data_IF_617166449731
#
_entry.id   IF_617166449731
#
_cell.length_a   1.000
_cell.length_b   1.000
_cell.length_c   1.000
_cell.angle_alpha   90.00
_cell.angle_beta   90.00
_cell.angle_gamma   90.00
#
_symmetry.space_group_name_H-M   'P 1'
#
loop_
_entity.id
_entity.type
_entity.pdbx_description
1 polymer ?
#
# COMPACT_ATOMS: atom_id res chain seq x y z
N UNK A 1 20.25 -15.15 -22.08
CA UNK A 1 19.43 -14.55 -20.90
C UNK A 1 17.93 -14.32 -21.10
N UNK A 2 16.75 -14.66 -20.70
CA UNK A 2 15.26 -14.03 -21.15
C UNK A 2 15.20 -12.76 -20.70
N UNK A 3 14.43 -11.55 -21.48
CA UNK A 3 14.67 -10.35 -20.72
C UNK A 3 14.04 -10.49 -19.10
N UNK A 4 13.08 -11.44 -18.82
CA UNK A 4 12.45 -11.48 -17.88
C UNK A 4 13.28 -11.77 -16.90
N UNK A 5 14.45 -12.55 -17.06
CA UNK A 5 15.48 -12.68 -15.71
C UNK A 5 16.25 -11.94 -15.34
N UNK A 6 16.47 -10.94 -16.76
CA UNK A 6 17.22 -9.84 -16.30
C UNK A 6 16.54 -8.55 -15.42
N UNK A 7 15.28 -8.27 -15.72
CA UNK A 7 14.83 -7.55 -15.37
C UNK A 7 14.08 -7.99 -13.74
N UNK A 8 13.71 -9.44 -13.27
CA UNK A 8 13.77 -9.82 -12.12
C UNK A 8 14.68 -9.64 -11.54
N UNK A 9 15.93 -9.49 -11.64
CA UNK A 9 17.13 -9.31 -10.82
C UNK A 9 17.28 -8.34 -10.50
N UNK A 10 17.20 -6.84 -11.80
CA UNK A 10 17.09 -6.30 -11.02
C UNK A 10 15.78 -5.37 -10.39
N UNK A 11 14.54 -5.59 -10.69
CA UNK A 11 13.39 -5.67 -9.02
C UNK A 11 14.57 -6.14 -8.28
N UNK A 12 14.78 -7.23 -8.19
CA UNK A 12 15.46 -8.13 -6.49
C UNK A 12 16.30 -6.92 -5.96
N UNK A 13 17.09 -7.13 -6.85
CA UNK A 13 18.68 -5.81 -6.12
C UNK A 13 17.67 -4.67 -5.56
N UNK A 14 16.77 -3.63 -6.08
CA UNK A 14 16.23 -2.68 -5.92
C UNK A 14 15.32 -3.04 -4.37
N UNK A 15 14.48 -3.97 -4.46
CA UNK A 15 13.54 -4.75 -3.43
C UNK A 15 14.13 -5.00 -2.39
N UNK A 16 15.64 -5.69 -2.64
CA UNK A 16 16.33 -5.40 -1.35
C UNK A 16 16.93 -4.40 -0.66
N UNK A 17 17.30 -3.85 -1.38
CA UNK A 17 18.00 -2.25 -0.95
C UNK A 17 16.47 -1.32 0.22
N UNK A 18 15.45 -1.40 -0.53
CA UNK A 18 14.59 -0.70 -0.29
C UNK A 18 13.89 -1.67 1.40
N UNK A 19 14.11 -2.84 1.44
CA UNK A 19 13.64 -3.18 2.50
C UNK A 19 14.47 -3.52 3.94
N UNK A 20 16.28 -3.68 3.07
CA UNK A 20 16.78 -3.01 3.90
C UNK A 20 17.03 -1.76 4.86
N UNK A 21 16.78 -0.72 3.66
CA UNK A 21 16.47 0.68 4.08
C UNK A 21 15.69 0.57 5.68
N UNK A 22 14.01 0.29 4.92
CA UNK A 22 13.19 0.21 6.13
C UNK A 22 13.56 -0.13 7.02
N UNK A 23 13.89 -1.48 6.90
CA UNK A 23 14.31 -2.00 8.60
C UNK A 23 15.36 -1.51 9.32
N UNK A 24 16.03 -0.92 8.70
CA UNK A 24 17.01 0.15 9.25
C UNK A 24 16.28 1.08 9.69
N UNK A 25 15.36 1.95 9.58
CA UNK A 25 14.34 2.91 9.41
C UNK A 25 14.09 2.77 10.91
N UNK A 26 13.22 1.32 10.76
CA UNK A 26 12.03 0.90 11.80
C UNK A 26 13.33 0.39 13.03
N UNK A 27 14.35 0.61 13.51
CA UNK A 27 14.72 0.01 14.01
C UNK A 27 15.18 -1.68 14.87
N UNK A 28 14.56 -2.26 13.29
CA UNK A 28 14.98 -3.54 13.43
C UNK A 28 15.96 -4.81 13.12
N UNK A 29 16.22 -5.58 13.37
CA UNK A 29 17.02 -6.24 13.41
C UNK A 29 17.29 -6.66 11.65
N UNK A 30 18.74 -5.90 11.34
CA UNK A 30 18.76 -5.98 10.01
C UNK A 30 19.35 -7.86 9.17
N UNK A 31 19.67 -8.42 9.90
CA UNK A 31 19.76 -9.50 10.02
C UNK A 31 18.59 -10.78 9.77
N UNK A 32 18.29 -10.26 10.48
CA UNK A 32 16.41 -11.01 10.71
C UNK A 32 15.54 -10.96 9.79
N UNK A 33 16.14 -9.04 8.80
CA UNK A 33 15.07 -8.84 8.12
C UNK A 33 15.69 -9.82 6.54
N UNK A 34 16.47 -9.68 6.44
CA UNK A 34 17.27 -10.29 5.51
C UNK A 34 17.15 -11.90 4.94
N UNK A 35 17.53 -12.34 6.58
CA UNK A 35 16.45 -14.35 6.52
C UNK A 35 15.06 -14.34 6.46
N UNK A 36 14.49 -13.24 6.73
CA UNK A 36 13.00 -13.19 6.31
C UNK A 36 12.56 -12.73 4.70
N UNK A 37 13.75 -11.68 4.08
CA UNK A 37 13.58 -11.85 2.85
C UNK A 37 13.90 -12.94 1.98
N UNK A 38 15.05 -13.57 2.37
CA UNK A 38 14.92 -14.91 1.73
C UNK A 38 14.49 -16.12 1.51
N UNK A 39 13.34 -15.91 2.67
CA UNK A 39 12.61 -17.07 2.91
C UNK A 39 11.05 -16.66 2.22
N UNK A 40 11.07 -15.29 2.30
CA UNK A 40 9.66 -14.84 1.38
C UNK A 40 10.00 -14.88 -0.12
N UNK A 41 10.72 -15.16 -0.37
CA UNK A 41 11.51 -15.63 -2.00
C UNK A 41 11.41 -17.30 -2.41
N UNK A 42 11.88 -17.33 -1.31
CA UNK A 42 11.69 -19.23 -1.38
C UNK A 42 10.04 -19.13 -1.62
N UNK A 43 9.05 -19.29 -0.06
CA UNK A 43 8.10 -19.35 0.08
C UNK A 43 6.81 -18.43 -1.23
N UNK A 44 7.45 -17.51 -1.60
CA UNK A 44 6.76 -16.96 -2.73
C UNK A 44 6.94 -17.59 -3.88
N UNK A 45 7.95 -18.09 -4.33
CA UNK A 45 8.70 -19.14 -5.45
C UNK A 45 7.84 -20.24 -5.29
N UNK A 46 7.38 -20.74 -4.37
CA UNK A 46 6.90 -21.75 -3.82
C UNK A 46 5.85 -21.91 -4.41
N UNK A 47 4.88 -21.21 -3.71
CA UNK A 47 3.45 -21.28 -3.90
C UNK A 47 3.20 -20.48 -4.95
N UNK A 48 3.99 -19.67 -5.47
CA UNK A 48 3.69 -18.58 -7.08
C UNK A 48 3.58 -19.99 -7.64
N UNK A 49 4.67 -20.80 -7.71
CA UNK A 49 5.15 -22.35 -8.65
C UNK A 49 3.39 -22.95 -8.82
N UNK A 50 3.45 -23.60 -7.18
CA UNK A 50 2.11 -24.47 -7.02
C UNK A 50 0.71 -23.79 -7.90
N UNK A 51 0.55 -22.25 -7.45
CA UNK A 51 -0.56 -21.64 -7.93
C UNK A 51 -0.87 -21.48 -9.43
N UNK A 52 0.79 -21.50 -10.28
CA UNK A 52 0.83 -21.80 -11.77
C UNK A 52 0.77 -22.85 -12.06
N UNK A 53 0.79 -23.96 -11.41
CA UNK A 53 0.14 -25.38 -12.41
C UNK A 53 -0.88 -25.53 -11.69
N UNK A 54 -1.73 -25.36 -10.43
CA UNK A 54 -2.62 -25.45 -10.58
C UNK A 54 -3.95 -24.78 -11.55
N UNK A 55 -3.42 -23.32 -11.79
CA UNK A 55 -4.40 -22.47 -13.13
C UNK A 55 -4.06 -23.30 -14.59
N UNK A 56 -2.67 -24.09 -14.57
CA UNK A 56 -2.77 -24.71 -15.72
C UNK A 56 -2.43 -26.18 -15.47
N UNK A 57 -3.56 -26.72 -14.72
CA UNK A 57 -3.22 -27.81 -14.61
C UNK A 57 -2.97 -29.24 -15.84
N UNK A 58 -4.03 -28.50 -16.80
CA UNK A 58 -4.36 -29.43 -18.08
C UNK A 58 -3.52 -29.58 -18.76
N UNK A 59 -2.43 -28.50 -18.77
CA UNK A 59 -0.70 -29.04 -19.61
C UNK A 59 -0.03 -29.53 -18.78
N UNK A 60 -0.21 -29.23 -17.43
CA UNK A 60 1.33 -29.97 -16.57
C UNK A 60 0.97 -31.82 -16.21
N UNK A 61 -0.51 -31.54 -15.82
CA UNK A 61 -1.15 -32.70 -14.99
C UNK A 61 -0.44 -33.25 -14.14
N UNK A 62 -0.09 -34.97 -13.57
CA UNK A 62 0.54 -35.28 -12.46
C UNK A 62 2.40 -35.51 -12.96
N UNK A 63 2.77 -35.24 -14.06
CA UNK A 63 4.10 -35.09 -13.85
C UNK A 63 4.88 -34.04 -13.16
N UNK A 64 5.88 -34.65 -12.14
CA UNK A 64 6.47 -34.07 -11.52
C UNK A 64 7.39 -33.61 -11.51
N UNK A 65 7.89 -34.11 -13.02
CA UNK A 65 9.39 -33.51 -13.86
C UNK A 65 9.36 -32.30 -14.23
N UNK A 66 7.54 -31.67 -14.94
CA UNK A 66 7.30 -30.32 -15.26
C UNK A 66 7.09 -29.30 -14.55
N UNK A 67 6.86 -30.04 -13.03
CA UNK A 67 6.24 -28.85 -12.02
C UNK A 67 7.93 -28.48 -11.81
N UNK A 68 8.72 -29.00 -11.18
CA UNK A 68 10.21 -28.41 -10.65
C UNK A 68 11.23 -27.99 -11.95
N UNK A 69 10.82 -28.05 -13.28
CA UNK A 69 12.01 -27.70 -14.15
C UNK A 69 11.44 -26.53 -14.79
N UNK A 70 11.28 -25.26 -13.93
CA UNK A 70 10.55 -24.24 -14.28
C UNK A 70 11.44 -23.20 -15.33
N UNK A 71 12.97 -23.35 -15.74
CA UNK A 71 13.76 -23.11 -16.98
C UNK A 71 12.74 -23.86 -18.05
N UNK A 72 12.36 -24.83 -18.14
CA UNK A 72 11.98 -25.52 -19.11
C UNK A 72 10.84 -24.77 -19.42
N UNK A 73 10.07 -24.95 -18.49
CA UNK A 73 8.49 -24.95 -18.29
C UNK A 73 8.01 -22.84 -17.34
N UNK A 74 8.66 -22.23 -17.91
CA UNK A 74 8.12 -20.89 -17.14
C UNK A 74 6.97 -20.59 -16.74
N UNK A 75 6.32 -19.80 -15.20
CA UNK A 75 5.15 -19.16 -15.33
C UNK A 75 5.49 -19.36 -13.72
N UNK A 76 4.60 -18.20 -12.67
CA UNK A 76 4.18 -18.24 -11.21
C UNK A 76 3.00 -17.06 -11.70
N UNK A 77 2.51 -17.39 -10.61
CA UNK A 77 1.00 -17.04 -10.62
C UNK A 77 1.27 -15.84 -9.27
N UNK A 78 1.03 -14.71 -9.98
CA UNK A 78 1.24 -13.40 -8.33
C UNK A 78 0.13 -13.72 -7.45
N UNK A 79 -0.88 -14.35 -7.09
CA UNK A 79 -1.63 -14.48 -6.30
C UNK A 79 -1.49 -15.52 -5.41
N UNK A 80 -0.48 -16.38 -6.04
CA UNK A 80 0.36 -17.90 -4.79
C UNK A 80 1.51 -17.28 -4.38
N UNK A 81 2.19 -16.20 -5.09
CA UNK A 81 3.89 -15.75 -4.84
C UNK A 81 3.38 -14.30 -3.31
N UNK A 82 2.17 -13.72 -3.49
CA UNK A 82 1.26 -13.13 -2.49
C UNK A 82 1.49 -14.05 -1.36
N UNK A 83 0.60 -15.28 -1.93
CA UNK A 83 -0.28 -15.82 -0.28
C UNK A 83 1.11 -16.72 0.04
N UNK A 84 2.33 -17.05 -0.62
CA UNK A 84 3.47 -17.51 0.33
C UNK A 84 4.00 -16.59 0.95
N UNK A 85 4.11 -15.12 0.83
CA UNK A 85 4.94 -14.11 1.27
C UNK A 85 3.87 -13.56 2.27
N UNK A 86 2.68 -13.89 2.22
CA UNK A 86 2.05 -13.42 3.57
C UNK A 86 1.59 -14.70 4.91
N UNK A 87 1.74 -15.73 4.39
CA UNK A 87 2.39 -17.11 5.20
C UNK A 87 3.28 -16.95 5.59
N UNK A 88 4.28 -16.73 5.46
CA UNK A 88 6.14 -16.45 5.95
C UNK A 88 5.45 -15.47 6.81
N UNK A 89 5.09 -13.99 6.52
CA UNK A 89 4.79 -13.00 7.56
C UNK A 89 4.45 -12.72 8.52
N UNK A 90 3.12 -14.39 8.36
CA UNK A 90 2.27 -14.57 9.58
C UNK A 90 2.81 -15.25 10.31
N UNK A 91 3.97 -16.80 10.14
CA UNK A 91 4.68 -17.25 10.91
C UNK A 91 5.56 -16.31 11.06
N UNK A 92 6.74 -15.31 11.15
CA UNK A 92 7.72 -14.52 11.55
C UNK A 92 6.80 -13.52 12.74
N UNK A 93 5.90 -13.00 12.16
CA UNK A 93 5.17 -11.78 13.31
C UNK A 93 4.76 -12.75 14.83
N UNK A 94 4.34 -14.59 14.55
CA UNK A 94 4.29 -15.18 15.64
C UNK A 94 5.35 -15.54 16.30
N UNK A 95 6.48 -15.68 15.54
CA UNK A 95 7.82 -16.18 16.30
C UNK A 95 8.22 -15.16 17.06
N UNK A 96 8.61 -13.74 16.34
CA UNK A 96 8.95 -12.66 16.68
C UNK A 96 8.10 -11.35 17.94
N UNK A 97 6.69 -11.80 17.98
CA UNK A 97 5.69 -11.75 19.24
C UNK A 97 5.16 -10.10 18.70
N UNK A 98 5.41 -9.87 17.03
CA UNK A 98 5.42 -8.58 16.57
C UNK A 98 3.81 -8.81 15.87
N UNK A 99 3.27 -7.55 15.83
CA UNK A 99 2.24 -6.76 14.85
C UNK A 99 2.32 -7.78 13.37
N UNK A 100 1.32 -8.78 12.82
CA UNK A 100 1.59 -9.28 11.36
C UNK A 100 1.77 -7.78 10.68
N UNK A 101 1.03 -6.64 10.58
CA UNK A 101 0.55 -5.57 9.64
C UNK A 101 1.69 -4.48 9.86
N UNK A 102 2.53 -4.51 11.03
CA UNK A 102 3.76 -3.92 11.13
C UNK A 102 4.94 -4.73 9.98
N UNK A 103 4.83 -5.54 10.05
CA UNK A 103 5.88 -6.18 8.89
C UNK A 103 5.09 -6.27 7.51
N UNK A 104 3.83 -6.88 7.76
CA UNK A 104 3.50 -6.39 6.07
C UNK A 104 3.76 -5.05 5.19
N UNK A 105 3.38 -3.89 6.00
CA UNK A 105 3.42 -2.60 5.77
C UNK A 105 5.13 -2.65 5.46
N UNK A 106 6.30 -3.04 6.61
CA UNK A 106 7.68 -3.10 6.06
C UNK A 106 7.73 -3.88 4.29
N UNK A 107 7.34 -5.07 4.00
CA UNK A 107 7.25 -5.52 2.76
C UNK A 107 6.90 -5.13 1.80
N UNK A 108 5.52 -4.11 1.44
CA UNK A 108 4.67 -3.90 0.55
C UNK A 108 5.59 -3.79 0.06
N UNK A 109 6.35 -2.89 -0.21
CA UNK A 109 7.30 -1.60 -1.00
C UNK A 109 8.32 -2.14 -1.52
N UNK A 110 8.95 -3.19 -1.21
CA UNK A 110 9.95 -4.14 -1.92
C UNK A 110 8.51 -5.16 -3.26
N UNK A 111 7.58 -5.73 -2.72
CA UNK A 111 7.17 -6.40 -3.22
C UNK A 111 6.38 -5.64 -4.45
N UNK A 112 5.99 -4.35 -4.06
CA UNK A 112 5.39 -3.65 -5.30
C UNK A 112 6.39 -3.36 -6.72
N UNK A 113 7.75 -3.19 -5.87
CA UNK A 113 8.85 -2.34 -6.80
C UNK A 113 9.10 -4.73 -7.71
N UNK A 114 9.29 -5.73 -6.76
CA UNK A 114 8.89 -6.76 -7.69
C UNK A 114 8.48 -6.83 -8.52
N UNK A 115 6.80 -6.89 -8.67
CA UNK A 115 5.80 -6.87 -9.22
C UNK A 115 6.14 -6.12 -10.24
N UNK A 116 6.45 -4.84 -10.57
CA UNK A 116 6.76 -3.92 -11.70
C UNK A 116 8.03 -4.39 -12.51
N UNK A 117 8.84 -4.91 -12.08
CA UNK A 117 10.23 -5.39 -12.67
C UNK A 117 9.63 -7.08 -13.37
N UNK A 118 8.58 -7.35 -12.79
CA UNK A 118 8.25 -9.09 -13.20
C UNK A 118 6.93 -8.71 -14.32
N UNK A 119 6.45 -7.67 -14.34
CA UNK A 119 5.56 -7.43 -14.98
C UNK A 119 6.27 -7.00 -16.37
N UNK A 120 7.33 -6.08 -16.26
CA UNK A 120 8.32 -5.30 -16.95
C UNK A 120 8.55 -6.57 -17.85
N UNK A 121 9.68 -7.65 -17.36
CA UNK A 121 9.91 -8.55 -17.95
C UNK A 121 9.14 -9.44 -18.83
N UNK A 122 7.63 -9.78 -18.67
CA UNK A 122 7.11 -10.32 -18.90
C UNK A 122 6.37 -9.46 -20.35
N UNK A 123 6.59 -8.30 -20.81
CA UNK A 123 6.14 -7.47 -22.06
C UNK A 123 4.62 -6.48 -21.30
N UNK A 124 4.28 -6.70 -20.10
CA UNK A 124 3.38 -6.32 -19.86
C UNK A 124 3.13 -4.98 -18.98
N UNK A 125 3.09 -4.08 -20.29
CA UNK A 125 3.30 -2.74 -19.47
C UNK A 125 2.59 -1.97 -18.92
N UNK A 126 1.38 -2.52 -19.00
CA UNK A 126 -0.44 -1.44 -18.89
C UNK A 126 -0.34 -2.26 -17.06
N UNK A 127 0.15 -3.64 -16.60
CA UNK A 127 0.15 -3.52 -15.62
C UNK A 127 1.34 -3.09 -14.81
N UNK A 128 2.55 -3.36 -15.32
CA UNK A 128 3.48 -2.38 -14.52
C UNK A 128 3.46 -1.35 -14.54
N UNK A 129 2.49 -0.60 -14.97
CA UNK A 129 2.22 1.06 -14.65
C UNK A 129 1.33 1.06 -14.06
N UNK A 130 0.40 0.54 -14.00
CA UNK A 130 -0.56 0.13 -12.49
C UNK A 130 0.07 0.27 -11.26
N UNK A 131 0.85 -1.16 -11.39
CA UNK A 131 2.01 -0.87 -9.86
C UNK A 131 2.39 0.03 -9.67
N UNK A 132 3.44 0.45 -10.27
CA UNK A 132 4.04 1.66 -10.27
C UNK A 132 3.07 3.60 -9.71
N UNK A 133 1.83 3.58 -10.52
CA UNK A 133 0.95 4.47 -9.91
C UNK A 133 0.79 3.70 -8.53
N UNK A 134 0.52 2.42 -8.03
CA UNK A 134 0.17 2.08 -6.34
C UNK A 134 0.97 2.77 -5.51
N UNK A 135 2.48 2.09 -6.33
CA UNK A 135 3.81 2.82 -5.71
C UNK A 135 4.22 4.21 -5.17
N UNK A 136 3.36 5.06 -5.81
CA UNK A 136 3.20 6.52 -5.73
C UNK A 136 2.82 6.64 -4.72
N UNK A 137 1.46 6.23 -4.71
CA UNK A 137 0.28 6.13 -3.77
C UNK A 137 0.71 6.02 -2.29
N UNK A 138 1.55 4.52 -2.64
CA UNK A 138 1.66 4.30 -1.03
C UNK A 138 2.93 5.20 -0.61
N UNK A 139 3.92 5.41 -1.52
CA UNK A 139 4.80 6.47 -0.95
C UNK A 139 4.58 8.15 -0.35
N UNK A 140 3.40 8.56 -1.30
CA UNK A 140 2.42 9.56 -0.96
C UNK A 140 1.81 9.30 0.70
N UNK A 141 1.21 8.49 0.98
CA UNK A 141 0.49 7.97 2.20
C UNK A 141 1.46 8.43 3.46
N UNK A 142 2.59 7.42 3.27
CA UNK A 142 3.65 6.97 4.06
C UNK A 142 4.08 8.02 4.34
N UNK A 143 4.20 9.16 3.52
CA UNK A 143 4.98 10.44 3.93
C UNK A 143 3.69 11.40 4.27
N UNK A 144 2.40 11.42 4.18
CA UNK A 144 1.73 11.90 4.60
C UNK A 144 1.39 11.70 6.00
N UNK A 145 1.09 10.50 6.23
CA UNK A 145 1.35 10.13 7.45
C UNK A 145 2.65 10.51 8.51
N UNK A 146 3.27 10.43 8.06
CA UNK A 146 4.73 10.46 8.58
C UNK A 146 4.67 12.31 9.23
N UNK A 147 4.34 13.08 8.27
CA UNK A 147 4.21 14.31 8.11
C UNK A 147 3.50 14.63 9.21
N UNK A 148 2.40 14.47 9.53
CA UNK A 148 0.60 15.30 9.71
C UNK A 148 0.25 14.26 10.87
N UNK A 149 0.40 14.88 12.37
CA UNK A 149 -0.03 13.77 13.53
C UNK A 149 -1.61 13.58 12.98
N UNK A 150 -1.94 14.88 12.50
CA UNK A 150 -3.63 13.84 12.21
C UNK A 150 -4.27 13.22 11.67
N UNK A 151 -3.21 12.65 10.92
CA UNK A 151 -3.71 11.22 9.78
C UNK A 151 -2.95 10.62 10.17
N UNK A 152 -1.79 10.52 11.51
CA UNK A 152 -1.31 9.73 12.43
C UNK A 152 -1.78 9.11 13.34
N UNK A 153 -2.84 9.78 13.83
CA UNK A 153 -3.81 9.43 15.21
C UNK A 153 -5.30 8.85 14.24
N UNK A 154 -5.05 8.93 13.02
CA UNK A 154 -6.06 8.39 12.13
C UNK A 154 -5.94 6.79 11.58
N UNK A 155 -4.76 6.66 11.16
CA UNK A 155 -4.08 5.56 10.78
C UNK A 155 -3.26 5.30 11.58
N UNK A 156 -3.33 5.13 13.20
CA UNK A 156 -2.90 4.38 14.40
C UNK A 156 -2.47 2.97 14.57
N UNK A 157 -3.18 2.08 13.70
CA UNK A 157 -3.00 0.44 13.69
C UNK A 157 -1.98 0.95 11.95
N UNK A 158 -0.98 -0.15 12.32
CA UNK A 158 -0.46 -0.47 10.96
C UNK A 158 -0.94 -1.32 10.02
N UNK A 159 -0.83 -1.42 8.93
CA UNK A 159 -1.53 -2.22 7.65
C UNK A 159 -2.18 -1.25 6.30
N UNK A 160 -2.29 -0.11 6.58
CA UNK A 160 -2.84 0.49 5.87
C UNK A 160 -2.58 0.07 4.10
N UNK A 161 -1.22 0.45 3.88
CA UNK A 161 -0.03 0.34 2.95
C UNK A 161 -0.39 -1.03 2.39
N UNK A 162 -0.55 -2.06 3.18
CA UNK A 162 -0.16 -3.46 3.01
C UNK A 162 -1.89 -4.24 2.69
N UNK A 163 -2.80 -3.75 3.18
CA UNK A 163 -4.15 -3.42 2.55
C UNK A 163 -4.39 -3.20 1.33
N UNK A 164 -4.17 -2.06 1.18
CA UNK A 164 -4.58 -1.30 -0.93
C UNK A 164 -3.47 -2.31 -1.66
N UNK A 165 -2.27 -2.49 -1.15
CA UNK A 165 -1.62 -3.25 -1.92
C UNK A 165 -2.48 -5.11 -2.14
N UNK A 166 -2.72 -5.75 -1.06
CA UNK A 166 -3.45 -6.75 -1.42
C UNK A 166 -5.01 -6.41 -1.97
N UNK A 167 -5.77 -5.41 -1.78
CA UNK A 167 -7.11 -5.13 -2.49
C UNK A 167 -7.06 -4.70 -3.88
N UNK A 168 -5.65 -4.08 -4.24
CA UNK A 168 -5.38 -3.65 -5.70
C UNK A 168 -5.13 -4.74 -6.39
N UNK A 169 -4.09 -5.74 -6.06
CA UNK A 169 -3.69 -6.89 -6.49
C UNK A 169 -4.83 -7.72 -6.65
N UNK A 170 -5.68 -8.06 -5.59
CA UNK A 170 -6.77 -8.79 -5.69
C UNK A 170 -8.02 -8.50 -6.42
N UNK A 171 -8.27 -7.14 -6.80
CA UNK A 171 -9.06 -6.59 -7.80
C UNK A 171 -8.75 -6.98 -9.22
N UNK A 172 -7.59 -7.07 -9.42
CA UNK A 172 -6.83 -6.98 -11.05
C UNK A 172 -6.66 -8.85 -11.13
N UNK A 173 -6.63 -9.61 -10.04
CA UNK A 173 -6.44 -11.15 -10.41
C UNK A 173 -7.82 -12.00 -9.89
N UNK A 174 -8.29 -11.43 -8.90
CA UNK A 174 -9.79 -12.30 -8.57
C UNK A 174 -10.37 -11.27 -7.63
N UNK A 175 -11.20 -10.46 -8.79
CA UNK A 175 -12.38 -9.11 -8.32
C UNK A 175 -13.16 -9.58 -7.19
N UNK A 176 -14.26 -11.04 -7.03
CA UNK A 176 -14.08 -11.08 -5.49
C UNK A 176 -14.00 -11.13 -4.02
N UNK A 177 -12.04 -11.81 -4.49
CA UNK A 177 -11.59 -11.62 -3.47
C UNK A 177 -11.36 -10.10 -2.72
N UNK A 178 -11.04 -9.28 -3.76
CA UNK A 178 -10.53 -7.92 -3.41
C UNK A 178 -12.43 -7.05 -2.78
N UNK A 179 -13.62 -7.66 -2.59
CA UNK A 179 -14.08 -7.13 -1.71
C UNK A 179 -13.74 -7.52 -0.35
N UNK A 180 -13.33 -9.12 -0.20
CA UNK A 180 -13.13 -9.02 1.42
C UNK A 180 -12.01 -8.33 1.41
N UNK A 181 -11.03 -7.59 0.89
CA UNK A 181 -9.40 -6.95 1.34
C UNK A 181 -10.48 -5.50 1.71
N UNK A 182 -11.61 -4.97 0.90
CA UNK A 182 -12.40 -3.63 1.18
C UNK A 182 -12.96 -4.02 2.68
N UNK A 183 -13.58 -5.24 2.88
CA UNK A 183 -14.39 -5.47 4.30
C UNK A 183 -13.31 -5.51 5.48
N UNK A 184 -12.19 -6.07 5.32
CA UNK A 184 -11.21 -5.90 6.09
C UNK A 184 -10.50 -4.21 6.46
N UNK A 185 -10.50 -3.72 5.25
CA UNK A 185 -10.15 -2.42 5.33
C UNK A 185 -11.22 -1.57 6.77
N UNK A 186 -12.09 -1.75 6.04
CA UNK A 186 -13.80 -1.18 6.78
C UNK A 186 -13.17 -1.15 7.98
N UNK A 187 -13.08 -2.62 8.61
CA UNK A 187 -12.88 -3.30 9.83
C UNK A 187 -12.29 -2.68 11.01
N UNK A 188 -10.91 -2.93 10.08
CA UNK A 188 -10.12 -2.36 10.96
C UNK A 188 -9.69 -0.93 11.04
N UNK A 189 -9.89 0.12 9.91
CA UNK A 189 -10.04 1.19 10.14
C UNK A 189 -11.21 1.94 10.54
N UNK A 190 -12.26 1.52 10.89
CA UNK A 190 -13.31 1.71 11.23
C UNK A 190 -13.33 3.29 12.13
N UNK A 191 -12.85 3.92 12.66
CA UNK A 191 -12.42 5.07 12.88
C UNK A 191 -12.47 6.09 11.95
N UNK A 192 -11.24 6.07 10.76
CA UNK A 192 -10.93 6.43 9.79
C UNK A 192 -12.84 6.44 8.78
N UNK A 193 -13.13 5.56 8.66
CA UNK A 193 -14.53 5.46 7.54
C UNK A 193 -15.70 6.50 8.61
N UNK A 194 -14.96 6.16 9.86
CA UNK A 194 -16.44 7.57 10.70
C UNK A 194 -16.14 8.73 10.51
N UNK A 195 -14.68 9.12 10.31
CA UNK A 195 -13.91 10.23 10.29
C UNK A 195 -14.30 11.03 8.67
N UNK A 196 -14.42 10.02 7.65
CA UNK A 196 -14.35 10.14 6.16
C UNK A 196 -16.07 10.30 5.99
N UNK A 197 -16.74 9.85 6.71
CA UNK A 197 -18.25 10.12 6.48
C UNK A 197 -18.98 11.75 7.06
N UNK A 198 -18.19 11.67 8.03
CA UNK A 198 -18.38 13.26 9.15
C UNK A 198 -17.52 14.74 7.90
N UNK A 199 -16.25 13.89 7.06
CA UNK A 199 -15.26 14.95 6.85
C UNK A 199 -16.18 16.15 6.22
N UNK A 200 -17.05 16.13 5.02
CA UNK A 200 -18.12 16.88 4.11
C UNK A 200 -18.70 17.43 5.27
N UNK A 201 -19.31 17.40 6.04
CA UNK A 201 -19.89 18.17 7.01
C UNK A 201 -18.79 18.87 8.10
N UNK A 202 -17.88 18.62 8.32
CA UNK A 202 -16.37 19.70 9.11
C UNK A 202 -16.00 20.60 8.56
N UNK A 203 -15.94 19.60 7.07
CA UNK A 203 -15.51 20.96 6.15
C UNK A 203 -16.64 22.08 5.52
N UNK A 204 -17.62 21.48 5.29
CA UNK A 204 -19.10 22.95 5.54
C UNK A 204 -18.98 23.82 6.53
N UNK A 205 -19.09 23.27 8.21
CA UNK A 205 -18.59 24.07 8.79
C UNK A 205 -17.88 24.79 9.48
N UNK A 206 -16.74 24.22 8.57
CA UNK A 206 -15.37 25.54 8.77
C UNK A 206 -15.78 26.53 8.09
N UNK A 207 -15.81 25.68 6.57
CA UNK A 207 -16.29 27.38 6.06
C UNK A 207 -17.13 28.13 6.25
N UNK A 208 -18.45 27.69 6.53
CA UNK A 208 -19.35 28.42 7.38
C UNK A 208 -19.22 29.36 8.29
N UNK A 209 -17.75 28.76 8.98
CA UNK A 209 -17.56 29.77 10.61
C UNK A 209 -16.38 31.05 10.19
N UNK A 210 -15.59 30.57 9.14
CA UNK A 210 -14.64 31.35 8.81
C UNK A 210 -15.46 32.28 7.58
N UNK A 211 -16.52 31.85 7.31
CA UNK A 211 -17.22 33.19 6.10
C UNK A 211 -18.18 34.36 7.30
N UNK A 212 -18.72 33.40 8.10
CA UNK A 212 -19.14 34.11 9.48
C UNK A 212 -18.15 35.29 9.97
N UNK A 213 -17.18 34.64 10.38
CA UNK A 213 -16.29 35.75 10.90
C UNK A 213 -15.22 36.72 10.13
N UNK A 214 -15.53 36.46 8.82
CA UNK A 214 -15.15 37.46 7.81
C UNK A 214 -16.26 38.58 7.75
N UNK A 215 -17.73 37.63 7.76
CA UNK A 215 -18.45 38.71 7.80
C UNK A 215 -18.33 39.96 8.80
N UNK A 216 -18.72 39.42 9.88
CA UNK A 216 -18.90 40.14 11.23
C UNK A 216 -17.16 41.16 11.54
N UNK A 217 -16.18 40.84 11.00
CA UNK A 217 -14.80 41.81 10.94
C UNK A 217 -15.12 42.92 10.11
N UNK A 218 -15.62 42.19 8.52
CA UNK A 218 -15.88 43.67 7.80
C UNK A 218 -17.27 44.68 8.02
N UNK A 219 -18.35 43.85 8.90
CA UNK A 219 -18.80 44.99 9.71
C UNK A 219 -18.74 45.76 10.71
N UNK A 220 -17.35 44.84 11.53
CA UNK A 220 -17.02 45.74 12.32
C UNK A 220 -16.02 46.77 12.01
N UNK A 221 -15.30 46.69 10.78
CA UNK A 221 -14.56 47.99 9.98
C UNK A 221 -15.66 48.89 9.13
N UNK A 222 -16.93 48.28 8.99
CA UNK A 222 -17.49 49.48 7.82
C UNK A 222 -18.11 50.25 9.16
N UNK A 223 -18.62 50.18 10.70
CA UNK A 223 -19.08 50.22 11.85
C UNK A 223 -17.65 51.52 12.53
N UNK A 224 -16.68 51.08 12.42
CA UNK A 224 -15.64 51.95 12.61
C UNK A 224 -14.83 53.25 11.78
N UNK A 225 -15.13 53.31 10.47
CA UNK A 225 -15.09 54.15 9.42
C UNK A 225 -16.39 55.12 8.98
N UNK A 226 -17.95 54.55 9.72
CA UNK A 226 -18.78 55.48 9.97
C UNK A 226 -18.83 56.08 11.39
N UNK A 227 -17.57 56.01 12.33
CA UNK A 227 -17.98 56.74 13.15
C UNK A 227 -16.52 57.79 12.84
N UNK A 228 -15.49 57.39 11.98
CA UNK A 228 -14.40 58.36 11.35
C UNK A 228 -14.80 59.53 10.78
N UNK A 229 -16.16 59.58 9.76
CA UNK A 229 -16.41 60.18 9.11
C UNK A 229 -16.69 61.61 10.01
N UNK A 230 -16.28 62.63 9.83
CA UNK A 230 -16.90 63.85 10.59
C UNK A 230 -17.95 64.61 9.78
N UNK A 231 -18.16 64.29 8.68
CA UNK A 231 -19.11 65.03 7.59
C UNK A 231 -20.90 64.88 7.99
N UNK A 232 -20.78 64.20 8.87
CA UNK A 232 -22.49 62.92 8.92
C UNK A 232 -23.29 64.01 9.49
N UNK A 233 -23.12 64.95 10.61
CA UNK A 233 -23.65 65.64 11.34
C UNK A 233 -24.29 67.46 11.18
N UNK A 234 -23.58 67.82 9.83
CA UNK A 234 -24.11 69.18 9.65
C UNK A 234 -25.18 68.99 8.35
N UNK A 235 -26.50 68.32 8.59
CA UNK A 235 -27.26 68.83 7.39
C UNK A 235 -28.66 68.63 8.39
#
# INVERSE_FOLDING_TARGET
MSSFGISLGFGFLISSFLLWRRAREAALNEEKIIDAMIMAVFFGALLGRAGYIISNFGGFGFDFGRWLLFIKYPGFALPGTIMGVVLLLAVNARIAKKDFWELADLFVQPVVVLAIFGYLGQNKYQLAGMYFLLLLVILFLNRKIRNFPEWRKLFEKSGLPALLFLTFTFAINLPVVAVGGVFLFLIRYNKFTRVMIKFPSQVLTGIKKYLEDRKNNVEHQLKELKKEDPFEDKS
#
